data_IF_174943605976
#
_entry.id   IF_174943605976
#
_cell.length_a   1.000
_cell.length_b   1.000
_cell.length_c   1.000
_cell.angle_alpha   90.00
_cell.angle_beta   90.00
_cell.angle_gamma   90.00
#
_symmetry.space_group_name_H-M   'P 1'
#
loop_
_entity.id
_entity.type
_entity.pdbx_description
1 polymer ?
#
# COMPACT_ATOMS: atom_id res chain seq x y z
N UNK A 1 7.14 1.83 1.77
CA UNK A 1 8.22 1.16 1.32
C UNK A 1 7.84 -0.21 2.04
N UNK A 2 7.68 -0.38 3.09
CA UNK A 2 6.74 -0.96 4.05
C UNK A 2 5.29 -1.61 3.80
N UNK A 3 4.67 -0.84 3.56
CA UNK A 3 3.26 -1.23 3.10
C UNK A 3 3.27 -1.93 1.78
N UNK A 4 4.27 -1.76 0.98
CA UNK A 4 4.22 -3.03 -0.06
C UNK A 4 4.65 -4.62 0.32
N UNK A 5 5.62 -4.30 1.25
CA UNK A 5 5.98 -5.56 1.76
C UNK A 5 4.86 -6.22 2.69
N UNK A 6 3.91 -5.51 3.55
CA UNK A 6 3.08 -6.13 4.35
C UNK A 6 1.78 -6.63 3.54
N UNK A 7 1.70 -5.96 2.13
CA UNK A 7 0.46 -6.76 1.38
C UNK A 7 1.03 -8.07 1.00
N UNK A 8 2.16 -7.41 0.30
CA UNK A 8 2.66 -8.54 -1.04
C UNK A 8 2.85 -9.51 0.02
N UNK A 9 3.44 -10.00 1.24
CA UNK A 9 4.09 -11.04 1.95
C UNK A 9 2.61 -11.79 2.58
N UNK A 10 1.88 -10.36 3.14
CA UNK A 10 0.54 -10.70 3.50
C UNK A 10 -0.40 -11.49 2.93
N UNK A 11 -0.57 -11.93 1.78
CA UNK A 11 -1.28 -12.33 0.76
C UNK A 11 -0.60 -14.10 0.86
N UNK A 12 0.03 -14.03 1.22
CA UNK A 12 0.30 -15.31 1.64
C UNK A 12 0.14 -15.89 3.06
N UNK A 13 -0.49 -15.14 3.97
CA UNK A 13 -0.01 -15.74 5.72
C UNK A 13 -1.66 -15.72 5.91
N UNK A 14 -2.94 -15.39 5.34
CA UNK A 14 -4.22 -14.99 5.81
C UNK A 14 -4.06 -14.04 7.21
N UNK A 15 -3.51 -12.68 7.47
CA UNK A 15 -3.23 -12.20 8.96
C UNK A 15 -4.37 -11.88 9.18
N UNK A 16 -4.52 -11.62 10.63
CA UNK A 16 -5.90 -10.92 11.39
C UNK A 16 -6.24 -9.73 11.06
N UNK A 17 -5.17 -8.60 10.85
CA UNK A 17 -5.04 -7.68 10.38
C UNK A 17 -3.93 -7.32 9.43
N UNK A 18 -3.82 -6.50 8.75
CA UNK A 18 -3.28 -5.50 7.97
C UNK A 18 -3.20 -4.18 7.84
N UNK A 19 -1.90 -3.09 8.67
CA UNK A 19 -2.07 -1.75 8.79
C UNK A 19 -1.29 -1.35 7.84
N UNK A 20 -1.91 -0.20 7.63
CA UNK A 20 -0.69 0.45 6.30
C UNK A 20 -0.68 1.84 6.66
N UNK A 21 -0.04 2.90 6.41
CA UNK A 21 0.23 4.06 6.42
C UNK A 21 1.12 4.72 5.15
N UNK A 22 0.31 5.43 4.16
CA UNK A 22 0.93 5.69 2.86
C UNK A 22 1.09 4.78 2.15
N UNK A 23 -0.04 3.74 1.61
CA UNK A 23 -0.17 2.75 1.15
C UNK A 23 0.71 2.78 -0.70
N UNK A 24 1.79 1.89 -0.95
CA UNK A 24 2.39 1.94 -1.74
C UNK A 24 2.35 0.53 -2.46
N UNK A 25 1.35 0.34 -3.49
CA UNK A 25 1.68 -0.67 -4.37
C UNK A 25 1.95 -0.99 -5.60
N UNK A 26 1.94 0.18 -6.54
CA UNK A 26 2.08 0.38 -8.28
C UNK A 26 3.57 0.97 -8.36
N UNK A 27 4.86 -0.09 -8.02
CA UNK A 27 6.29 0.26 -8.07
C UNK A 27 6.64 0.71 -9.66
N UNK A 28 5.94 0.21 -10.47
CA UNK A 28 5.88 0.42 -12.15
C UNK A 28 5.01 2.14 -12.54
N UNK A 29 4.51 1.75 -11.57
CA UNK A 29 3.49 3.71 -11.86
C UNK A 29 4.62 4.45 -11.20
N UNK A 30 5.09 4.06 -9.83
CA UNK A 30 6.04 5.00 -9.52
C UNK A 30 6.85 5.34 -9.98
N UNK A 31 7.44 4.43 -10.83
CA UNK A 31 8.99 4.33 -11.77
C UNK A 31 8.99 4.97 -12.98
N UNK A 32 7.18 5.17 -13.50
CA UNK A 32 7.25 5.47 -14.80
C UNK A 32 7.14 7.08 -14.17
N UNK A 33 6.15 7.21 -13.23
CA UNK A 33 6.03 8.93 -12.54
C UNK A 33 7.53 9.30 -12.60
N UNK A 34 8.28 8.51 -11.78
CA UNK A 34 10.36 8.94 -12.13
C UNK A 34 10.92 9.55 -13.34
N UNK A 35 10.31 9.15 -14.01
CA UNK A 35 10.69 9.49 -15.70
C UNK A 35 10.50 10.64 -15.69
N UNK A 36 9.35 11.04 -15.62
CA UNK A 36 8.88 12.74 -15.57
C UNK A 36 9.62 13.24 -14.71
N UNK A 37 10.15 14.75 -14.65
CA UNK A 37 10.96 15.24 -13.47
C UNK A 37 10.26 15.72 -12.66
N UNK A 38 9.37 15.31 -12.09
CA UNK A 38 8.27 16.01 -10.96
C UNK A 38 9.80 16.21 -9.85
N UNK A 39 9.68 17.32 -8.93
CA UNK A 39 10.22 17.73 -7.77
C UNK A 39 9.82 16.22 -6.75
N UNK A 40 10.99 15.78 -5.96
CA UNK A 40 11.19 14.59 -5.35
C UNK A 40 10.53 13.79 -5.22
N UNK A 41 10.77 12.78 -6.71
CA UNK A 41 10.29 11.34 -6.86
C UNK A 41 11.76 10.50 -5.91
N UNK A 42 10.95 9.52 -6.43
CA UNK A 42 12.13 8.14 -5.90
C UNK A 42 12.61 7.19 -6.52
N UNK A 43 13.69 7.56 -7.02
CA UNK A 43 14.75 7.30 -8.37
C UNK A 43 15.01 5.16 -8.21
N UNK A 44 14.89 4.93 -7.25
CA UNK A 44 15.02 3.49 -7.21
C UNK A 44 13.75 2.65 -7.01
N UNK A 45 12.75 3.43 -7.57
CA UNK A 45 11.67 2.50 -8.47
C UNK A 45 12.36 1.94 -9.45
N UNK A 46 13.11 2.91 -10.57
CA UNK A 46 13.95 2.20 -11.86
C UNK A 46 14.64 1.47 -11.55
N UNK A 47 15.55 0.99 -10.82
CA UNK A 47 16.27 -0.14 -10.20
C UNK A 47 15.89 -1.30 -9.98
N UNK A 48 14.51 -1.09 -9.33
CA UNK A 48 13.58 -2.16 -8.78
C UNK A 48 12.99 -2.55 -10.38
N UNK A 49 12.34 -1.63 -11.10
CA UNK A 49 11.70 -2.13 -12.89
C UNK A 49 12.46 -2.64 -13.01
N UNK A 50 14.22 -2.20 -13.55
CA UNK A 50 15.24 -3.11 -14.31
C UNK A 50 15.51 -4.30 -13.52
N UNK A 51 15.54 -4.69 -12.10
CA UNK A 51 15.93 -5.97 -11.11
C UNK A 51 14.71 -6.63 -11.03
N UNK A 52 13.73 -6.41 -11.51
CA UNK A 52 12.39 -7.41 -11.64
C UNK A 52 12.04 -7.82 -12.95
N UNK A 53 11.85 -6.70 -13.93
CA UNK A 53 11.60 -6.82 -15.52
C UNK A 53 12.53 -7.16 -16.26
N UNK A 54 13.99 -6.69 -16.46
CA UNK A 54 14.77 -6.58 -17.00
C UNK A 54 15.11 -5.45 -18.11
N UNK A 55 13.85 -4.59 -17.73
CA UNK A 55 13.43 -3.55 -18.81
C UNK A 55 13.08 -2.38 -18.52
N UNK A 56 12.37 -1.40 -19.08
CA UNK A 56 12.24 0.01 -18.91
C UNK A 56 11.03 0.68 -19.55
N UNK A 57 10.38 -0.04 -20.11
CA UNK A 57 9.54 0.74 -20.89
C UNK A 57 7.94 0.90 -20.34
N UNK A 58 7.47 0.96 -21.25
CA UNK A 58 5.57 1.18 -20.34
C UNK A 58 5.20 -0.71 -19.70
N UNK A 59 5.69 -1.35 -20.88
CA UNK A 59 5.41 -2.53 -20.46
C UNK A 59 6.03 -3.50 -19.31
N UNK A 60 7.19 -3.11 -19.11
CA UNK A 60 7.93 -3.59 -18.03
C UNK A 60 7.37 -3.04 -16.85
N UNK A 61 6.76 -1.53 -16.90
CA UNK A 61 6.61 -0.80 -15.81
C UNK A 61 4.97 -1.40 -15.10
N UNK A 62 4.04 -2.09 -15.89
CA UNK A 62 2.89 -2.68 -16.10
C UNK A 62 2.85 -4.12 -15.72
N UNK A 63 3.92 -4.60 -16.02
CA UNK A 63 4.29 -5.66 -15.80
C UNK A 63 4.65 -5.77 -13.99
N UNK A 64 5.44 -5.22 -13.51
CA UNK A 64 5.97 -4.71 -12.14
C UNK A 64 4.23 -4.52 -11.40
N UNK A 65 3.61 -3.92 -11.40
CA UNK A 65 2.52 -3.52 -11.15
C UNK A 65 1.88 -4.75 -10.55
N UNK A 66 1.45 -5.77 -11.91
CA UNK A 66 0.96 -6.61 -12.50
C UNK A 66 1.57 -7.91 -11.31
N UNK A 67 3.04 -7.94 -10.91
CA UNK A 67 3.54 -8.96 -10.07
C UNK A 67 2.82 -8.52 -8.95
N UNK A 68 2.41 -7.32 -8.86
CA UNK A 68 2.28 -6.81 -7.25
C UNK A 68 0.62 -7.66 -6.91
N UNK A 69 -0.36 -7.26 -8.11
CA UNK A 69 -1.67 -7.23 -7.80
C UNK A 69 -2.24 -8.88 -8.49
N UNK A 70 -1.58 -9.62 -9.65
CA UNK A 70 -1.45 -11.08 -8.94
C UNK A 70 -1.82 -11.90 -8.13
N UNK A 71 -0.61 -11.24 -7.13
CA UNK A 71 -0.25 -12.37 -5.42
C UNK A 71 -1.64 -11.43 -4.95
N UNK A 72 -2.21 -10.36 -4.97
CA UNK A 72 -2.80 -9.30 -4.06
C UNK A 72 -4.19 -10.02 -3.97
N UNK A 73 -4.66 -10.52 -5.42
CA UNK A 73 -6.37 -9.70 -6.01
C UNK A 73 -6.43 -11.93 -6.04
N UNK A 74 -5.17 -12.80 -5.55
CA UNK A 74 -5.84 -14.17 -5.19
C UNK A 74 -5.52 -14.53 -4.33
N UNK A 75 -5.38 -13.73 -2.66
CA UNK A 75 -5.12 -13.56 -1.81
C UNK A 75 -6.48 -14.30 -0.84
N UNK A 76 -6.83 -15.42 -0.02
CA UNK A 76 -8.01 -15.13 0.91
C UNK A 76 -7.39 -14.06 2.24
N UNK A 77 -8.70 -12.77 1.79
CA UNK A 77 -8.47 -11.59 3.16
C UNK A 77 -9.96 -12.16 3.84
N UNK A 78 -10.85 -13.21 4.09
CA UNK A 78 -12.19 -12.71 4.44
C UNK A 78 -12.06 -12.87 5.93
N UNK A 79 -11.11 -13.20 6.96
CA UNK A 79 -10.43 -12.96 7.96
C UNK A 79 -9.38 -11.70 8.18
N UNK A 80 -9.39 -10.71 7.72
CA UNK A 80 -8.56 -9.94 7.19
C UNK A 80 -9.03 -8.44 7.54
N UNK A 81 -8.78 -7.76 8.50
CA UNK A 81 -9.14 -6.36 8.52
C UNK A 81 -8.24 -5.20 8.22
N UNK A 82 -8.29 -4.74 7.33
CA UNK A 82 -7.65 -3.65 6.97
C UNK A 82 -7.69 -2.49 7.44
N UNK A 83 -6.48 -1.79 8.32
CA UNK A 83 -6.21 -0.46 8.44
C UNK A 83 -5.53 0.71 7.43
N UNK A 84 -5.88 1.16 6.76
CA UNK A 84 -5.60 2.31 5.92
C UNK A 84 -5.55 3.84 6.05
N UNK A 85 -4.26 4.23 6.64
CA UNK A 85 -4.33 5.84 6.27
C UNK A 85 -3.66 6.27 5.35
N UNK A 86 -4.11 7.01 4.28
CA UNK A 86 -3.60 7.45 3.27
C UNK A 86 -3.55 8.67 2.85
N UNK A 87 -2.43 9.61 2.36
CA UNK A 87 -2.53 11.06 1.89
C UNK A 87 -3.87 10.87 0.83
N UNK A 88 -4.62 12.35 0.00
CA UNK A 88 -5.33 12.47 -0.55
C UNK A 88 -4.99 12.89 -1.97
N UNK A 89 -3.38 13.88 -1.63
CA UNK A 89 -3.02 13.86 -3.05
C UNK A 89 -1.77 13.26 -2.92
N UNK A 90 -1.65 11.86 -2.51
CA UNK A 90 -0.36 11.21 -3.09
C UNK A 90 0.32 11.51 -4.10
N UNK A 91 1.24 11.50 -4.31
CA UNK A 91 2.43 12.30 -5.50
C UNK A 91 3.24 11.16 -6.07
N UNK A 92 3.53 10.16 -5.33
CA UNK A 92 4.17 8.56 -5.51
C UNK A 92 3.29 7.84 -6.48
N UNK A 93 2.25 7.62 -5.50
CA UNK A 93 1.03 6.53 -5.93
C UNK A 93 -0.03 6.78 -5.74
N UNK A 94 -0.70 7.75 -6.88
CA UNK A 94 -1.75 8.47 -6.62
C UNK A 94 -2.97 7.77 -6.23
N UNK A 95 -3.03 6.44 -7.24
CA UNK A 95 -4.33 5.77 -7.23
C UNK A 95 -4.47 4.31 -6.12
N UNK A 96 -3.37 4.36 -5.62
CA UNK A 96 -2.81 3.42 -4.45
C UNK A 96 -3.78 2.89 -3.41
N UNK A 97 -4.41 4.00 -2.50
CA UNK A 97 -5.94 3.79 -2.12
C UNK A 97 -7.17 3.27 -2.65
N UNK A 98 -7.52 3.37 -3.76
CA UNK A 98 -8.64 2.95 -5.00
C UNK A 98 -8.53 1.57 -5.30
N UNK A 99 -7.57 1.53 -5.81
CA UNK A 99 -6.37 0.17 -6.28
C UNK A 99 -6.88 -0.67 -5.28
N UNK A 100 -6.35 -0.40 -3.68
CA UNK A 100 -6.64 -1.41 -2.59
C UNK A 100 -8.14 -1.49 -2.21
N UNK A 101 -8.61 -0.69 -2.68
CA UNK A 101 -10.10 -0.74 -1.84
C UNK A 101 -11.31 -1.40 -3.04
N UNK A 102 -10.84 -0.94 -4.23
CA UNK A 102 -11.64 -2.28 -5.38
C UNK A 102 -11.22 -3.45 -5.49
N UNK A 103 -9.77 -3.78 -4.98
CA UNK A 103 -9.58 -5.07 -5.07
C UNK A 103 -9.86 -5.78 -3.54
N UNK A 104 -10.41 -4.94 -2.28
CA UNK A 104 -10.76 -6.01 -1.41
C UNK A 104 -12.16 -5.85 -1.62
N UNK A 105 -13.12 -4.95 -2.32
CA UNK A 105 -14.47 -4.62 -2.31
C UNK A 105 -14.98 -5.31 -3.17
N UNK A 106 -14.69 -6.85 -3.74
CA UNK A 106 -14.71 -8.28 -3.76
C UNK A 106 -14.81 -9.15 -3.04
N UNK A 107 -14.25 -8.46 -1.71
CA UNK A 107 -13.69 -10.25 -0.54
C UNK A 107 -15.09 -9.81 0.63
N UNK A 108 -14.66 -10.65 1.72
CA UNK A 108 -14.96 -10.27 2.79
C UNK A 108 -14.09 -9.61 3.63
N UNK A 109 -12.78 -9.06 3.24
CA UNK A 109 -12.24 -8.37 3.95
C UNK A 109 -13.03 -6.80 4.90
N UNK A 110 -12.15 -6.75 5.86
CA UNK A 110 -12.98 -5.59 6.72
C UNK A 110 -12.34 -4.39 6.37
N UNK A 111 -12.74 -2.96 5.44
CA UNK A 111 -11.75 -2.20 5.36
C UNK A 111 -11.88 -0.81 6.43
N UNK A 112 -11.09 -0.07 7.23
CA UNK A 112 -11.68 0.56 7.81
C UNK A 112 -10.17 2.00 7.26
N UNK A 113 -10.59 3.23 6.77
CA UNK A 113 -9.59 3.71 6.09
C UNK A 113 -9.54 5.41 7.31
N UNK A 114 -9.05 6.22 6.67
CA UNK A 114 -8.45 7.28 7.02
C UNK A 114 -7.76 8.69 5.64
N UNK A 115 -7.95 9.73 5.24
CA UNK A 115 -7.38 10.15 4.47
C UNK A 115 -7.20 11.39 4.78
N UNK A 116 -5.59 11.76 4.92
CA UNK A 116 -5.44 12.73 5.10
C UNK A 116 -4.63 13.81 4.12
N UNK A 117 -5.18 15.03 3.96
CA UNK A 117 -4.93 15.99 2.82
C UNK A 117 -3.31 16.65 3.29
N UNK A 118 -2.58 16.02 1.80
CA UNK A 118 -1.39 16.68 1.57
C UNK A 118 -0.65 15.83 0.48
N UNK A 119 1.09 15.42 0.30
CA UNK A 119 1.61 14.77 -0.77
C UNK A 119 2.10 13.69 0.12
N UNK A 120 2.51 12.63 -0.05
CA UNK A 120 3.46 11.99 0.37
C UNK A 120 4.44 12.31 1.68
N UNK A 121 5.00 13.54 1.42
CA UNK A 121 5.38 13.60 2.68
C UNK A 121 4.70 14.49 4.02
N UNK A 122 3.89 14.86 3.12
CA UNK A 122 2.90 16.25 4.42
C UNK A 122 2.36 14.99 5.55
N UNK A 123 2.33 15.92 6.65
CA UNK A 123 1.68 15.54 7.69
C UNK A 123 1.82 14.26 8.29
N UNK A 124 3.03 14.07 8.55
CA UNK A 124 3.54 12.46 8.86
C UNK A 124 3.09 11.91 10.40
N UNK A 125 2.74 12.96 11.13
CA UNK A 125 3.13 12.74 12.99
C UNK A 125 1.18 12.20 12.46
N UNK A 126 0.59 12.85 12.13
CA UNK A 126 -1.23 12.36 11.72
C UNK A 126 -0.87 11.08 11.63
N UNK A 127 -0.60 10.59 10.08
CA UNK A 127 -0.62 9.16 9.72
C UNK A 127 0.09 8.21 10.50
N UNK A 128 1.05 8.36 11.40
CA UNK A 128 1.52 7.74 12.21
C UNK A 128 0.66 7.69 13.78
N UNK A 129 0.47 8.25 14.30
CA UNK A 129 -0.57 8.51 15.33
C UNK A 129 -1.64 7.49 14.59
N UNK A 130 -2.16 7.51 13.57
CA UNK A 130 -3.70 7.05 13.34
C UNK A 130 -3.30 5.62 13.26
N UNK A 131 -2.07 4.94 12.62
CA UNK A 131 -1.72 3.88 12.30
C UNK A 131 -1.38 3.26 13.69
N UNK A 132 -0.74 3.77 15.06
CA UNK A 132 -0.57 3.45 16.26
C UNK A 132 -1.79 3.01 17.29
N UNK A 133 -2.56 4.24 16.95
CA UNK A 133 -4.45 3.83 17.79
C UNK A 133 -5.30 3.02 16.68
N UNK A 134 -5.05 2.54 16.06
CA UNK A 134 -5.34 1.52 15.11
C UNK A 134 -4.78 -0.11 15.70
N UNK A 135 -3.36 0.25 15.63
CA UNK A 135 -3.16 -1.12 16.18
C UNK A 135 -3.14 -1.20 17.53
N UNK A 136 -3.71 -0.66 18.57
CA UNK A 136 -3.67 -0.61 19.88
C UNK A 136 -5.10 -0.85 19.55
N UNK A 137 -5.89 -0.46 19.16
CA UNK A 137 -7.33 -0.83 18.89
C UNK A 137 -7.66 -2.39 18.51
N UNK A 138 -6.97 -2.53 17.65
CA UNK A 138 -6.73 -4.13 17.16
C UNK A 138 -6.63 -5.11 18.28
N UNK A 139 -4.97 -4.41 18.68
CA UNK A 139 -4.54 -4.96 20.21
C UNK A 139 -5.54 -5.66 21.30
N UNK A 140 -6.24 -4.73 21.67
CA UNK A 140 -7.21 -4.61 22.96
C UNK A 140 -8.59 -5.43 22.47
N UNK A 141 -9.13 -5.16 20.85
CA UNK A 141 -10.35 -5.85 20.58
C UNK A 141 -10.57 -7.47 20.20
N UNK A 142 -9.10 -7.33 19.78
CA UNK A 142 -8.89 -8.59 19.14
C UNK A 142 -8.63 -10.11 20.16
N UNK A 143 -7.54 -9.16 20.31
CA UNK A 143 -6.72 -9.84 21.48
C UNK A 143 -6.71 -9.49 23.30
N UNK A 144 -7.46 -9.17 23.65
CA UNK A 144 -7.64 -8.36 25.28
C UNK A 144 -6.96 -7.47 25.50
N UNK A 145 -5.71 -7.40 25.05
CA UNK A 145 -4.61 -6.59 25.76
C UNK A 145 -4.37 -5.12 25.75
N UNK A 146 -5.20 -4.98 27.00
CA UNK A 146 -5.59 -3.73 27.75
C UNK A 146 -3.93 -3.09 27.57
N UNK A 147 -4.08 -1.64 27.58
CA UNK A 147 -2.56 -0.92 27.99
C UNK A 147 -2.67 -0.91 29.84
#
# INVERSE_FOLDING_TARGET
MGTYGAMYYGAGFRPRAIILAKPLSNLGTIAKRGRLRLPKVFPTALDLLHLHTGGKDEQHMEELDQRFWRRFKRADFSRTTFGISYMKEEDYDPTAYEDIVAALHSTDAKVISRGTSGRHNDDSTMTVAWFMNYYKMILEREFGRKK
#
